data_IF_964754594717
#
_entry.id   IF_964754594717
#
_cell.length_a   1.000
_cell.length_b   1.000
_cell.length_c   1.000
_cell.angle_alpha   90.00
_cell.angle_beta   90.00
_cell.angle_gamma   90.00
#
_symmetry.space_group_name_H-M   'P 1'
#
loop_
_entity.id
_entity.type
_entity.pdbx_description
1 polymer ?
#
# COMPACT_ATOMS: atom_id res chain seq x y z
N UNK A 1 -2.47 24.55 2.32
CA UNK A 1 -2.26 22.81 2.39
C UNK A 1 -1.06 22.24 2.20
N UNK A 2 -0.32 22.67 1.32
CA UNK A 2 1.25 22.53 0.85
C UNK A 2 2.12 22.80 2.04
N UNK A 3 1.70 23.38 3.19
CA UNK A 3 2.82 23.94 4.51
C UNK A 3 2.40 22.75 5.16
N UNK A 4 1.30 22.38 5.62
CA UNK A 4 0.91 21.48 6.44
C UNK A 4 1.90 19.97 5.97
N UNK A 5 1.73 19.57 4.83
CA UNK A 5 1.99 18.53 4.29
C UNK A 5 3.93 18.64 4.51
N UNK A 6 4.61 19.54 3.79
CA UNK A 6 5.90 19.89 4.35
C UNK A 6 6.70 19.32 5.44
N UNK A 7 5.28 20.33 6.51
CA UNK A 7 5.72 20.36 7.93
C UNK A 7 5.98 18.87 8.65
N UNK A 8 4.44 17.89 8.19
CA UNK A 8 4.37 16.68 8.59
C UNK A 8 5.24 15.66 8.00
N UNK A 9 5.67 16.02 6.55
CA UNK A 9 7.07 15.11 5.88
C UNK A 9 8.28 15.65 6.94
N UNK A 10 8.52 16.85 7.18
CA UNK A 10 9.31 16.95 8.28
C UNK A 10 9.55 16.66 9.44
N UNK A 11 8.67 16.08 9.99
CA UNK A 11 8.46 15.31 11.16
C UNK A 11 9.24 13.99 11.17
N UNK A 12 8.44 13.59 10.06
CA UNK A 12 8.13 11.81 10.04
C UNK A 12 9.46 11.54 9.28
N UNK A 13 10.16 12.00 8.34
CA UNK A 13 11.08 11.93 7.56
C UNK A 13 12.38 11.49 8.75
N UNK A 14 13.28 10.94 7.97
CA UNK A 14 14.71 10.39 9.01
C UNK A 14 15.26 11.89 8.97
N UNK A 15 15.86 11.87 9.87
CA UNK A 15 16.62 13.30 11.00
C UNK A 15 18.20 13.27 10.65
N UNK A 16 18.62 11.95 10.01
CA UNK A 16 19.85 11.81 9.53
C UNK A 16 19.60 10.82 8.42
N UNK A 17 21.46 11.13 7.94
CA UNK A 17 21.49 10.31 7.03
C UNK A 17 21.60 8.74 6.87
N UNK A 18 20.57 7.70 6.26
CA UNK A 18 20.63 6.62 6.59
C UNK A 18 21.98 5.79 5.98
N UNK A 19 22.01 4.96 6.59
CA UNK A 19 23.03 3.80 6.11
C UNK A 19 22.62 2.37 5.30
N UNK A 20 21.67 2.13 5.28
CA UNK A 20 20.61 1.48 4.41
C UNK A 20 19.87 2.18 3.88
N UNK A 21 19.61 1.72 2.27
CA UNK A 21 19.16 1.97 1.81
C UNK A 21 17.14 1.59 1.78
N UNK A 22 16.87 2.59 1.58
CA UNK A 22 14.73 2.19 1.77
C UNK A 22 14.32 1.20 0.57
N UNK A 23 13.56 0.58 0.76
CA UNK A 23 13.09 -0.22 -0.08
C UNK A 23 11.67 0.38 -0.79
N UNK A 24 11.55 1.71 -0.29
CA UNK A 24 9.59 2.58 -0.90
C UNK A 24 10.45 2.88 -1.76
N UNK A 25 11.47 3.31 -2.78
CA UNK A 25 11.55 3.29 -3.89
C UNK A 25 12.63 2.43 -4.62
N UNK A 26 12.99 3.01 -5.92
CA UNK A 26 13.53 1.85 -6.82
C UNK A 26 15.82 2.39 -6.19
N UNK A 27 15.30 3.51 -6.11
CA UNK A 27 16.68 4.19 -6.07
C UNK A 27 17.03 4.19 -4.57
N UNK A 28 16.87 3.90 -3.71
CA UNK A 28 16.51 3.87 -2.45
C UNK A 28 16.25 4.75 -1.59
N UNK A 29 15.49 5.88 -1.83
CA UNK A 29 15.01 6.83 -1.03
C UNK A 29 13.73 6.58 -0.47
N UNK A 30 13.95 7.40 1.02
CA UNK A 30 13.10 6.97 1.83
C UNK A 30 11.90 7.80 1.96
N UNK A 31 11.64 8.09 0.83
CA UNK A 31 10.29 9.73 0.39
C UNK A 31 9.77 9.14 -1.11
N UNK A 32 8.51 9.15 -1.16
CA UNK A 32 7.90 9.30 -2.62
C UNK A 32 7.14 10.40 -2.50
N UNK A 33 6.91 10.91 -3.49
CA UNK A 33 6.05 11.88 -3.47
C UNK A 33 5.20 11.58 -5.08
N UNK A 34 3.46 11.46 -4.54
CA UNK A 34 2.64 11.41 -5.98
C UNK A 34 1.70 12.36 -5.91
N UNK A 35 1.41 12.78 -7.05
CA UNK A 35 0.28 13.83 -7.17
C UNK A 35 -0.61 13.11 -7.96
N UNK A 36 -2.06 13.44 -7.12
CA UNK A 36 -3.43 12.66 -6.65
C UNK A 36 -4.53 13.60 -7.72
N UNK A 37 -4.84 12.64 -8.44
CA UNK A 37 -6.30 13.24 -9.36
C UNK A 37 -7.27 12.36 -9.97
N UNK A 38 -8.68 12.57 -9.71
CA UNK A 38 -8.84 14.14 -10.17
C UNK A 38 -9.15 14.50 -9.09
N UNK A 39 -8.83 14.69 -8.21
CA UNK A 39 -8.77 15.61 -6.66
C UNK A 39 -7.63 15.54 -6.32
N UNK A 40 -7.08 17.05 -6.80
CA UNK A 40 -6.18 17.55 -6.34
C UNK A 40 -5.26 17.40 -5.70
N UNK A 41 -4.24 17.11 -5.22
CA UNK A 41 -3.54 16.49 -4.00
C UNK A 41 -2.31 16.12 -4.17
N UNK A 42 -2.08 16.11 -3.22
CA UNK A 42 -0.59 15.82 -2.64
C UNK A 42 -0.46 14.45 -1.69
N UNK A 43 0.38 13.42 -2.34
CA UNK A 43 0.47 12.13 -1.80
C UNK A 43 1.74 12.05 -1.07
N UNK A 44 2.58 12.25 0.25
CA UNK A 44 3.98 11.21 0.00
C UNK A 44 3.86 10.05 1.24
N UNK A 45 4.49 9.23 0.50
CA UNK A 45 4.86 7.90 1.29
C UNK A 45 6.30 8.06 1.83
N UNK A 46 6.84 7.76 2.95
CA UNK A 46 8.02 7.93 3.81
C UNK A 46 8.00 6.29 4.44
N UNK A 47 9.12 5.81 4.70
CA UNK A 47 10.14 5.44 5.04
C UNK A 47 11.06 5.94 6.90
N UNK A 48 10.31 6.33 8.14
CA UNK A 48 10.47 7.07 8.61
C UNK A 48 12.29 6.55 9.37
N UNK A 49 12.70 5.26 9.28
CA UNK A 49 13.77 4.78 9.99
C UNK A 49 13.96 3.57 8.95
N UNK A 50 14.96 3.72 7.80
CA UNK A 50 15.72 2.89 6.92
C UNK A 50 16.78 2.27 7.46
N UNK A 51 17.00 2.53 8.47
CA UNK A 51 18.21 1.48 9.11
C UNK A 51 17.86 0.46 9.97
N UNK A 52 16.29 0.86 10.63
CA UNK A 52 15.84 -0.14 11.92
C UNK A 52 15.21 -1.07 10.87
N UNK A 53 15.15 -2.30 12.13
CA UNK A 53 14.30 -3.90 11.95
C UNK A 53 12.89 -3.56 11.47
N UNK A 54 12.76 -4.58 10.43
CA UNK A 54 11.13 -4.01 10.47
C UNK A 54 9.90 -4.09 11.81
N UNK A 55 10.27 -4.66 12.72
CA UNK A 55 9.50 -4.04 13.80
C UNK A 55 9.75 -3.23 14.57
N UNK A 56 10.65 -2.58 14.05
CA UNK A 56 10.86 -1.54 14.83
C UNK A 56 10.15 -0.69 14.14
N UNK A 57 10.52 0.04 12.72
CA UNK A 57 9.60 0.26 11.41
C UNK A 57 8.07 0.35 12.24
N UNK A 58 7.66 -0.54 11.85
CA UNK A 58 6.11 -1.08 12.50
C UNK A 58 5.67 0.14 13.67
N UNK A 59 6.40 -0.10 14.57
CA UNK A 59 6.38 0.85 16.07
C UNK A 59 6.32 2.24 15.70
N UNK A 60 7.37 2.74 14.99
CA UNK A 60 7.37 3.89 14.64
C UNK A 60 6.30 4.30 13.78
N UNK A 61 6.18 3.56 12.78
CA UNK A 61 4.84 4.03 11.87
C UNK A 61 3.87 4.65 12.68
N UNK A 62 3.33 3.51 13.49
CA UNK A 62 2.27 3.21 14.63
C UNK A 62 1.99 4.50 15.21
N UNK A 63 3.75 4.91 16.13
CA UNK A 63 3.45 6.08 16.93
C UNK A 63 3.12 7.15 16.49
N UNK A 64 3.66 7.32 14.98
CA UNK A 64 2.94 8.94 14.11
C UNK A 64 2.07 8.65 13.99
N UNK A 65 0.78 7.86 14.13
CA UNK A 65 -0.10 8.10 13.43
C UNK A 65 -1.16 8.27 14.09
N UNK A 66 -0.80 8.13 15.68
CA UNK A 66 -1.18 8.56 16.78
C UNK A 66 -2.88 8.55 17.22
N UNK A 67 -3.87 8.55 15.90
CA UNK A 67 -5.28 7.48 15.88
C UNK A 67 -5.50 6.41 16.65
N UNK A 68 -6.40 6.18 17.01
CA UNK A 68 -6.46 4.62 17.17
C UNK A 68 -7.21 4.04 16.13
N UNK A 69 -6.81 2.89 15.68
CA UNK A 69 -7.01 1.94 14.86
C UNK A 69 -8.44 1.13 15.20
N UNK A 70 -9.35 0.45 14.35
CA UNK A 70 -10.48 0.11 15.11
C UNK A 70 -9.94 -1.25 15.20
N UNK A 71 -10.78 -2.06 15.63
CA UNK A 71 -11.22 -3.12 16.12
C UNK A 71 -10.43 -4.46 15.20
N UNK A 72 -10.99 -4.28 14.28
CA UNK A 72 -10.69 -4.96 12.51
C UNK A 72 -9.27 -4.96 11.93
N UNK A 73 -9.08 -3.71 12.05
CA UNK A 73 -7.44 -3.05 11.61
C UNK A 73 -6.67 -3.24 12.66
N UNK A 74 -7.05 -3.84 14.18
CA UNK A 74 -6.35 -3.97 15.30
C UNK A 74 -6.17 -5.21 15.14
N UNK A 75 -6.99 -6.25 14.07
CA UNK A 75 -6.38 -7.79 13.98
C UNK A 75 -5.99 -8.25 13.03
N UNK A 76 -6.21 -7.06 11.74
CA UNK A 76 -5.27 -7.06 10.73
C UNK A 76 -3.58 -6.95 11.19
N UNK A 77 -3.46 -5.81 12.00
CA UNK A 77 -1.77 -6.14 12.91
C UNK A 77 -1.71 -7.25 13.40
N UNK A 78 -2.82 -7.80 14.55
CA UNK A 78 -1.96 -8.86 15.05
C UNK A 78 -1.81 -10.07 13.96
N UNK A 79 -2.78 -10.33 12.73
CA UNK A 79 -2.05 -11.62 12.26
C UNK A 79 -1.08 -11.13 11.34
N UNK A 80 -0.99 -10.00 10.90
CA UNK A 80 0.35 -9.05 9.94
C UNK A 80 1.94 -9.60 11.03
N UNK A 81 1.53 -9.47 12.31
CA UNK A 81 2.31 -9.57 13.22
C UNK A 81 3.10 -11.05 13.61
N UNK A 82 1.65 -11.89 13.62
CA UNK A 82 2.02 -13.06 13.69
C UNK A 82 2.58 -14.27 12.09
N UNK A 83 2.15 -13.50 11.22
CA UNK A 83 2.89 -14.03 10.32
C UNK A 83 4.57 -13.32 9.92
N UNK A 84 4.74 -12.42 10.20
CA UNK A 84 6.29 -11.74 10.05
C UNK A 84 7.42 -12.70 11.77
N UNK A 85 6.47 -13.30 12.47
CA UNK A 85 6.94 -14.49 13.09
C UNK A 85 7.75 -15.51 12.32
N UNK A 86 7.12 -16.33 11.98
CA UNK A 86 7.38 -17.17 11.04
C UNK A 86 7.53 -17.03 9.72
N UNK A 87 8.09 -15.85 9.23
CA UNK A 87 8.44 -15.57 7.75
C UNK A 87 9.11 -14.20 7.95
N UNK A 88 10.37 -13.73 7.22
CA UNK A 88 10.91 -12.56 7.44
C UNK A 88 10.25 -11.43 6.54
N UNK A 89 10.25 -10.68 6.76
CA UNK A 89 9.18 -9.82 6.62
C UNK A 89 10.82 -8.69 5.81
N UNK A 90 10.28 -7.98 4.55
CA UNK A 90 11.14 -7.42 3.25
C UNK A 90 11.28 -5.63 3.68
N UNK A 91 10.22 -5.25 5.06
CA UNK A 91 10.21 -3.85 4.78
C UNK A 91 9.59 -3.30 5.99
N UNK A 92 8.74 -4.39 6.71
CA UNK A 92 8.34 -4.00 8.09
C UNK A 92 6.46 -3.11 7.66
N UNK A 93 7.01 -1.53 7.66
CA UNK A 93 6.35 -0.51 7.52
C UNK A 93 6.65 0.64 6.77
N UNK A 94 5.68 1.19 6.37
CA UNK A 94 5.94 2.57 5.84
C UNK A 94 4.73 3.31 6.16
N UNK A 95 4.61 4.69 5.79
CA UNK A 95 3.96 5.78 6.69
C UNK A 95 3.14 6.14 4.78
N UNK A 96 2.36 6.84 4.42
CA UNK A 96 1.24 8.00 3.77
C UNK A 96 0.63 9.04 4.11
N UNK A 97 0.85 10.31 3.96
CA UNK A 97 0.72 11.43 4.50
C UNK A 97 0.03 11.84 3.10
N UNK A 98 -0.93 12.32 3.23
CA UNK A 98 -1.95 13.56 2.26
C UNK A 98 -2.72 14.49 3.03
N UNK A 99 -3.02 15.69 2.30
CA UNK A 99 -3.95 16.58 2.98
C UNK A 99 -5.27 16.20 2.32
N UNK A 100 -6.17 16.48 2.88
CA UNK A 100 -7.55 15.79 2.37
C UNK A 100 -8.35 17.08 2.71
N UNK A 101 -9.46 17.73 2.35
CA UNK A 101 -10.45 18.60 2.75
C UNK A 101 -9.81 19.60 4.00
N UNK A 102 -8.34 20.25 3.98
CA UNK A 102 -7.79 20.73 4.90
C UNK A 102 -7.23 19.74 5.89
N UNK A 103 -7.47 18.74 6.25
CA UNK A 103 -6.81 17.94 7.33
C UNK A 103 -5.79 16.82 7.22
N UNK A 104 -4.72 16.40 7.70
CA UNK A 104 -3.41 15.83 7.39
C UNK A 104 -4.00 14.08 7.71
N UNK A 105 -4.63 13.44 6.62
CA UNK A 105 -4.70 12.00 6.76
C UNK A 105 -3.40 11.12 6.83
N UNK A 106 -3.44 10.04 7.54
CA UNK A 106 -1.95 9.65 7.71
C UNK A 106 -2.63 8.05 7.22
N UNK A 107 -1.75 7.15 6.52
CA UNK A 107 -1.87 5.64 6.18
C UNK A 107 -0.94 5.21 6.72
N UNK A 108 -1.15 3.85 7.68
CA UNK A 108 -0.10 2.13 7.66
C UNK A 108 0.19 1.56 6.16
N UNK A 109 1.06 1.63 6.15
CA UNK A 109 1.21 0.14 5.08
C UNK A 109 2.06 -0.88 5.91
N UNK A 110 1.62 -2.05 5.64
CA UNK A 110 1.95 -3.05 6.49
C UNK A 110 2.51 -4.13 5.51
N UNK A 111 3.87 -4.53 5.79
CA UNK A 111 4.74 -5.80 4.84
C UNK A 111 3.97 -6.93 5.11
N UNK A 112 3.31 -7.80 3.55
CA UNK A 112 3.08 -9.19 4.10
C UNK A 112 4.56 -10.00 3.31
N UNK A 113 4.74 -10.69 4.96
CA UNK A 113 5.89 -11.29 4.24
C UNK A 113 5.82 -12.62 3.43
N UNK A 114 6.63 -13.09 2.91
CA UNK A 114 6.54 -14.34 1.71
C UNK A 114 6.65 -15.72 2.24
N UNK A 115 5.35 -16.38 1.95
CA UNK A 115 5.42 -17.82 2.36
C UNK A 115 4.11 -17.99 3.42
N UNK A 116 3.99 -16.84 4.32
CA UNK A 116 2.84 -16.72 5.17
C UNK A 116 1.46 -17.06 4.43
N UNK A 117 0.24 -17.54 5.01
CA UNK A 117 -1.01 -17.84 4.94
C UNK A 117 -1.99 -16.66 4.57
N UNK A 118 -1.55 -15.95 3.69
CA UNK A 118 -2.51 -14.39 3.21
C UNK A 118 -3.85 -14.85 2.86
N UNK A 119 -4.20 -16.19 2.00
CA UNK A 119 -4.92 -16.81 1.24
C UNK A 119 -6.46 -16.50 2.05
N UNK A 120 -5.98 -17.27 3.28
CA UNK A 120 -7.23 -17.56 3.92
C UNK A 120 -7.84 -16.35 4.69
N UNK A 121 -6.54 -14.93 5.27
CA UNK A 121 -7.21 -14.22 5.28
C UNK A 121 -7.79 -13.76 4.36
N UNK A 122 -7.39 -13.22 3.03
CA UNK A 122 -8.41 -12.96 2.44
C UNK A 122 -9.45 -12.95 2.05
N UNK A 123 -9.69 -14.75 1.94
CA UNK A 123 -11.28 -15.13 1.87
C UNK A 123 -11.77 -14.89 2.77
N UNK A 124 -11.64 -14.38 4.21
CA UNK A 124 -12.41 -13.95 5.29
C UNK A 124 -12.39 -12.94 5.15
N UNK A 125 -12.06 -11.26 4.49
CA UNK A 125 -11.80 -10.04 4.42
C UNK A 125 -12.48 -9.99 3.29
N UNK A 126 -12.60 -9.94 2.05
CA UNK A 126 -13.29 -9.74 1.16
C UNK A 126 -14.16 -10.30 0.56
N UNK A 127 -13.99 -11.99 1.11
CA UNK A 127 -14.89 -13.13 0.20
C UNK A 127 -14.00 -14.08 -0.42
N UNK A 128 -14.45 -14.91 -1.00
CA UNK A 128 -13.55 -15.55 -2.03
C UNK A 128 -13.53 -14.74 -3.61
N UNK A 129 -12.51 -13.98 -3.54
CA UNK A 129 -12.35 -13.60 -5.01
C UNK A 129 -11.52 -14.49 -5.76
N UNK A 130 -12.25 -14.87 -6.55
CA UNK A 130 -12.01 -15.41 -7.59
C UNK A 130 -10.88 -15.19 -8.62
N UNK A 131 -9.58 -14.67 -8.45
CA UNK A 131 -8.96 -14.16 -9.72
C UNK A 131 -7.54 -14.35 -9.49
N UNK A 132 -7.67 -15.82 -10.26
CA UNK A 132 -6.67 -16.02 -11.33
C UNK A 132 -5.94 -17.23 -10.75
N UNK A 133 -6.01 -18.26 -9.67
CA UNK A 133 -5.27 -19.27 -9.04
C UNK A 133 -3.86 -19.46 -9.67
N UNK A 134 -3.76 -19.64 -11.28
CA UNK A 134 -3.09 -19.89 -12.14
C UNK A 134 -1.66 -18.65 -12.89
N UNK A 135 -1.52 -17.89 -11.57
CA UNK A 135 -0.68 -16.37 -12.18
C UNK A 135 -0.54 -15.93 -11.03
N UNK A 136 0.45 -16.68 -9.72
CA UNK A 136 1.08 -15.81 -9.01
C UNK A 136 0.70 -14.63 -8.16
N UNK A 137 -0.65 -14.46 -8.16
CA UNK A 137 -1.08 -13.55 -7.61
C UNK A 137 -0.42 -13.70 -6.31
N UNK A 138 -0.39 -12.46 -5.55
CA UNK A 138 0.09 -12.78 -4.08
C UNK A 138 0.17 -11.24 -3.64
N UNK A 139 -0.72 -10.64 -2.50
CA UNK A 139 -0.74 -10.37 -1.25
C UNK A 139 0.83 -9.76 -0.91
N UNK A 140 1.24 -8.45 -1.10
CA UNK A 140 2.51 -8.28 -0.43
C UNK A 140 2.65 -6.88 0.51
N UNK A 141 1.40 -5.84 0.24
CA UNK A 141 1.26 -5.13 1.33
C UNK A 141 -0.24 -4.95 1.52
N UNK A 142 -0.38 -4.33 2.99
CA UNK A 142 -1.83 -3.90 3.48
C UNK A 142 -2.39 -2.11 3.98
N UNK A 143 -3.15 -1.53 3.81
CA UNK A 143 -3.07 -0.45 3.95
C UNK A 143 -3.81 -0.36 4.58
N UNK A 144 -4.01 0.38 5.91
CA UNK A 144 -4.67 0.78 7.11
C UNK A 144 -4.96 2.45 7.57
N UNK A 145 -6.38 2.62 6.82
CA UNK A 145 -6.06 4.05 7.07
C UNK A 145 -7.35 4.10 8.53
N UNK A 146 -6.91 4.85 9.30
CA UNK A 146 -7.07 4.77 11.10
C UNK A 146 -8.24 5.77 11.07
N UNK A 147 -8.90 6.94 10.18
CA UNK A 147 -9.51 7.84 9.70
C UNK A 147 -11.08 7.07 9.51
N UNK A 148 -10.96 6.58 8.41
CA UNK A 148 -12.44 5.60 7.33
C UNK A 148 -12.36 4.29 7.73
N UNK A 149 -11.73 3.74 8.68
CA UNK A 149 -11.56 2.27 9.21
C UNK A 149 -11.17 1.20 7.77
N UNK A 150 -10.69 2.03 6.66
CA UNK A 150 -10.53 1.20 5.96
C UNK A 150 -8.91 -0.07 5.62
N UNK A 151 -9.22 -0.94 5.19
CA UNK A 151 -8.22 -1.73 4.82
C UNK A 151 -8.25 -1.63 3.27
N UNK A 152 -6.88 -1.72 2.88
CA UNK A 152 -6.51 -2.10 1.23
C UNK A 152 -5.70 -3.38 1.47
N UNK A 153 -5.78 -4.29 0.26
CA UNK A 153 -5.21 -4.74 0.36
C UNK A 153 -4.39 -4.76 -1.41
N UNK A 154 -2.75 -5.05 -1.37
CA UNK A 154 -2.52 -4.57 -2.50
C UNK A 154 -1.49 -5.44 -2.71
N UNK A 155 -1.96 -6.52 -4.25
CA UNK A 155 -1.33 -7.24 -4.66
C UNK A 155 0.01 -7.14 -5.47
N UNK A 156 0.61 -8.20 -5.80
CA UNK A 156 1.46 -8.26 -6.74
C UNK A 156 1.00 -9.43 -8.00
N UNK A 157 1.18 -9.27 -8.93
CA UNK A 157 0.89 -10.18 -10.10
C UNK A 157 1.97 -10.43 -10.82
N UNK A 158 1.83 -11.61 -11.94
CA UNK A 158 2.69 -11.81 -12.90
C UNK A 158 1.98 -10.80 -14.08
N UNK A 159 2.53 -11.14 -15.57
CA UNK A 159 2.17 -10.58 -16.49
C UNK A 159 0.77 -9.84 -16.94
N UNK A 160 0.46 -8.56 -16.49
CA UNK A 160 -1.16 -8.69 -16.87
C UNK A 160 -1.22 -8.61 -18.49
N UNK A 161 -2.50 -9.14 -18.79
CA UNK A 161 -2.92 -8.80 -20.56
C UNK A 161 -3.86 -8.25 -20.13
N UNK A 162 -4.04 -7.18 -21.17
CA UNK A 162 -5.30 -6.16 -21.12
C UNK A 162 -6.62 -6.55 -20.91
N UNK A 163 -6.94 -7.60 -21.53
CA UNK A 163 -8.59 -8.55 -21.41
C UNK A 163 -8.70 -9.03 -19.98
N UNK A 164 -7.33 -9.00 -19.16
CA UNK A 164 -7.66 -9.96 -17.47
C UNK A 164 -7.78 -8.80 -16.60
N UNK A 165 -7.54 -7.18 -17.06
CA UNK A 165 -7.72 -5.80 -16.35
C UNK A 165 -8.92 -5.88 -16.34
N UNK A 166 -9.61 -6.28 -17.48
CA UNK A 166 -11.49 -6.30 -17.55
C UNK A 166 -12.36 -7.35 -16.83
N UNK A 167 -11.41 -8.47 -16.77
CA UNK A 167 -11.71 -9.79 -15.90
C UNK A 167 -11.51 -9.32 -14.03
N UNK A 168 -10.48 -8.37 -13.84
CA UNK A 168 -10.38 -7.87 -12.48
C UNK A 168 -11.43 -6.86 -12.09
N UNK A 169 -11.87 -5.98 -13.04
CA UNK A 169 -12.64 -5.05 -13.00
C UNK A 169 -14.37 -5.81 -12.70
N UNK A 170 -14.67 -6.99 -13.32
CA UNK A 170 -15.66 -7.76 -13.67
C UNK A 170 -16.05 -8.19 -12.13
N UNK A 171 -14.84 -8.62 -11.39
CA UNK A 171 -15.21 -9.08 -10.06
C UNK A 171 -15.42 -8.15 -9.21
N UNK A 172 -14.74 -6.91 -9.22
CA UNK A 172 -15.15 -5.93 -7.99
C UNK A 172 -16.07 -5.03 -8.17
N UNK A 173 -16.50 -3.96 -6.91
CA UNK A 173 -17.36 -3.09 -7.36
C UNK A 173 -16.96 -2.21 -8.63
N UNK A 174 -16.20 -2.52 -9.47
CA UNK A 174 -15.76 -1.16 -10.93
C UNK A 174 -15.94 -2.20 -12.21
N UNK A 175 -16.90 -2.77 -11.98
CA UNK A 175 -17.27 -4.13 -12.59
C UNK A 175 -17.57 -3.17 -14.48
N UNK A 176 -18.03 -1.71 -14.43
CA UNK A 176 -18.67 -1.13 -15.64
C UNK A 176 -17.01 0.03 -16.49
N UNK A 177 -15.62 -0.28 -15.10
CA UNK A 177 -14.51 -0.03 -15.49
C UNK A 177 -13.59 -0.96 -16.53
N UNK A 178 -13.82 -2.02 -16.91
CA UNK A 178 -12.79 -2.61 -17.66
C UNK A 178 -12.07 -2.43 -18.76
N UNK A 179 -13.25 -2.00 -19.52
CA UNK A 179 -12.60 -1.00 -20.76
C UNK A 179 -11.82 0.16 -20.70
N UNK A 180 -12.34 0.87 -20.14
CA UNK A 180 -11.47 2.44 -19.40
C UNK A 180 -10.00 2.57 -18.85
N UNK A 181 -10.21 0.98 -18.13
CA UNK A 181 -8.82 1.12 -17.78
C UNK A 181 -7.84 0.06 -18.67
N UNK A 182 -8.10 -0.76 -19.64
CA UNK A 182 -7.47 -0.80 -20.97
C UNK A 182 -7.35 -0.02 -22.04
N UNK A 183 -7.75 0.96 -22.06
CA UNK A 183 -7.76 2.01 -22.86
C UNK A 183 -6.68 3.00 -21.93
N UNK A 184 -6.79 3.26 -20.75
CA UNK A 184 -5.65 4.30 -19.83
C UNK A 184 -4.41 3.57 -19.88
N UNK A 185 -4.34 1.64 -20.15
CA UNK A 185 -3.22 1.46 -19.79
C UNK A 185 -2.30 1.15 -21.19
N UNK A 186 -3.13 1.31 -22.44
CA UNK A 186 -2.95 1.46 -23.81
C UNK A 186 -1.98 3.30 -24.22
N UNK A 187 -2.86 3.95 -23.71
CA UNK A 187 -2.53 5.47 -23.71
C UNK A 187 -1.04 5.80 -22.46
N UNK A 188 -1.35 4.80 -21.37
CA UNK A 188 0.00 5.92 -20.50
C UNK A 188 1.30 4.63 -21.30
N UNK A 189 0.59 3.41 -21.53
CA UNK A 189 2.48 2.62 -22.02
C UNK A 189 2.79 3.21 -23.65
N UNK A 190 2.26 3.78 -24.17
CA UNK A 190 1.91 3.80 -25.97
C UNK A 190 2.20 3.12 -26.87
N UNK A 191 1.97 1.09 -25.78
CA UNK A 191 1.34 0.26 -26.80
C UNK A 191 0.03 -0.11 -26.76
N UNK A 192 0.08 -0.53 -28.35
CA UNK A 192 -1.04 -0.69 -29.20
C UNK A 192 -1.18 -2.40 -28.62
N UNK A 193 -1.80 -3.11 -27.98
CA UNK A 193 -1.38 -4.40 -27.82
C UNK A 193 -2.66 -4.98 -28.66
N UNK A 194 -2.39 -5.78 -30.10
CA UNK A 194 -2.78 -5.99 -31.15
C UNK A 194 -3.61 -7.36 -30.38
N UNK A 195 -5.01 -7.48 -30.24
CA UNK A 195 -4.98 -8.94 -29.92
C UNK A 195 -5.24 -9.67 -31.49
#
# INVERSE_FOLDING_TARGET
MPAMLAAAVARCAPSASCSAPSRLTPAGAPMEAAVVWPAPGLRVSLDPCPDASPDVRVRSCRDVIAQPFTVEQADVMARVALWCKEHPGRYGAWLSLRVVDGELRKKLYLDVPQGCSWETFEAQTVGAPAVLPRRQIRLTMIGLDPVSGGVELYYRCGRLFPPRSTRCCAASRWRSAGRKVVEFIAALTQRTVRF
#
